data_IF_330896378477
#
_entry.id   IF_330896378477
#
_cell.length_a   1.000
_cell.length_b   1.000
_cell.length_c   1.000
_cell.angle_alpha   90.00
_cell.angle_beta   90.00
_cell.angle_gamma   90.00
#
_symmetry.space_group_name_H-M   'P 1'
#
loop_
_entity.id
_entity.type
_entity.pdbx_description
1 polymer ?
#
# COMPACT_ATOMS: atom_id res chain seq x y z
N UNK A 1 -9.81 0.88 -27.85
CA UNK A 1 -8.19 1.51 -27.80
C UNK A 1 -7.86 2.11 -26.69
N UNK A 2 -7.22 0.94 -25.57
CA UNK A 2 -6.15 1.50 -24.55
C UNK A 2 -5.41 2.49 -24.98
N UNK A 3 -4.93 3.07 -23.83
CA UNK A 3 -3.71 4.63 -24.27
C UNK A 3 -2.48 3.47 -23.92
N UNK A 4 -1.69 3.41 -24.82
CA UNK A 4 -0.52 2.62 -25.27
C UNK A 4 0.41 2.98 -23.63
N UNK A 5 1.20 2.51 -23.85
CA UNK A 5 2.18 2.64 -22.59
C UNK A 5 3.10 3.78 -22.63
N UNK A 6 3.05 4.15 -23.69
CA UNK A 6 3.44 5.56 -24.26
C UNK A 6 2.81 6.86 -23.95
N UNK A 7 1.42 7.01 -23.88
CA UNK A 7 0.72 8.24 -23.55
C UNK A 7 0.79 8.06 -21.93
N UNK A 8 0.71 7.24 -21.01
CA UNK A 8 0.97 7.70 -19.83
C UNK A 8 1.93 7.86 -19.37
N UNK A 9 3.15 7.47 -20.29
CA UNK A 9 4.65 8.26 -19.58
C UNK A 9 4.30 9.77 -19.70
N UNK A 10 3.74 9.52 -20.88
CA UNK A 10 3.85 11.56 -21.34
C UNK A 10 3.23 12.25 -20.49
N UNK A 11 1.72 11.44 -19.61
CA UNK A 11 0.78 12.33 -18.75
C UNK A 11 1.81 12.54 -17.63
N UNK A 12 2.22 11.13 -17.06
CA UNK A 12 3.47 11.21 -15.98
C UNK A 12 4.23 12.34 -15.78
N UNK A 13 4.79 12.80 -16.99
CA UNK A 13 5.86 13.54 -16.95
C UNK A 13 5.27 15.10 -17.08
N UNK A 14 4.19 14.87 -17.38
CA UNK A 14 3.26 16.66 -17.01
C UNK A 14 2.69 16.78 -15.72
N UNK A 15 2.46 15.52 -15.31
CA UNK A 15 1.78 15.53 -13.81
C UNK A 15 3.33 16.00 -12.78
N UNK A 16 4.33 15.27 -12.99
CA UNK A 16 5.42 15.79 -12.26
C UNK A 16 6.18 17.37 -12.50
N UNK A 17 5.96 17.88 -13.79
CA UNK A 17 6.23 19.16 -13.75
C UNK A 17 5.20 20.37 -13.28
N UNK A 18 3.84 19.55 -13.09
CA UNK A 18 2.48 20.32 -12.90
C UNK A 18 2.88 20.45 -10.95
N UNK A 19 3.41 19.49 -10.50
CA UNK A 19 2.81 19.13 -9.02
C UNK A 19 4.37 19.15 -8.56
N UNK A 20 5.64 19.31 -8.99
CA UNK A 20 6.99 19.39 -9.00
C UNK A 20 7.79 17.71 -8.22
N UNK A 21 9.22 18.02 -8.03
CA UNK A 21 9.56 17.27 -8.02
C UNK A 21 9.81 17.05 -5.71
N UNK A 22 8.94 17.57 -5.13
CA UNK A 22 8.93 17.93 -3.82
C UNK A 22 7.65 17.92 -3.16
N UNK A 23 6.80 17.51 -3.92
CA UNK A 23 5.05 17.23 -3.06
C UNK A 23 5.09 15.97 -3.45
N UNK A 24 4.95 15.04 -4.49
CA UNK A 24 4.92 13.87 -5.09
C UNK A 24 5.76 12.77 -3.67
N UNK A 25 7.02 13.43 -3.68
CA UNK A 25 7.70 12.20 -2.38
C UNK A 25 6.69 12.31 -1.04
N UNK A 26 6.49 13.71 -0.40
CA UNK A 26 6.16 13.68 0.51
C UNK A 26 4.52 13.36 0.52
N UNK A 27 4.10 13.36 -0.18
CA UNK A 27 2.24 13.11 -0.16
C UNK A 27 2.49 11.57 0.14
N UNK A 28 3.50 11.31 -1.17
CA UNK A 28 3.58 9.11 -0.85
C UNK A 28 4.04 8.75 0.22
N UNK A 29 5.04 9.22 0.90
CA UNK A 29 5.76 9.53 2.58
C UNK A 29 4.25 8.89 3.40
N UNK A 30 3.59 10.44 3.83
CA UNK A 30 2.34 10.00 4.31
C UNK A 30 1.50 8.99 4.16
N UNK A 31 1.32 9.05 2.82
CA UNK A 31 0.30 7.91 2.18
C UNK A 31 0.67 6.58 2.35
N UNK A 32 2.18 6.12 2.00
CA UNK A 32 2.52 4.65 2.81
C UNK A 32 2.90 4.27 3.84
N UNK A 33 2.73 5.78 4.76
CA UNK A 33 2.60 5.18 6.44
C UNK A 33 1.30 5.08 6.82
N UNK A 34 0.80 5.62 6.44
CA UNK A 34 -1.04 4.78 6.39
C UNK A 34 -1.31 3.75 6.13
N UNK A 35 -0.74 3.63 5.07
CA UNK A 35 -1.10 2.08 3.93
C UNK A 35 -0.17 0.92 5.17
N UNK A 36 0.55 1.13 5.51
CA UNK A 36 1.73 0.50 6.17
C UNK A 36 1.11 0.41 7.50
N UNK A 37 0.51 0.76 8.30
CA UNK A 37 -0.34 0.65 9.79
C UNK A 37 -1.23 -0.18 9.13
N UNK A 38 -2.32 0.64 8.22
CA UNK A 38 -3.07 -0.14 8.04
C UNK A 38 -3.17 -1.88 7.57
N UNK A 39 -1.94 -2.15 6.91
CA UNK A 39 -1.61 -3.59 6.27
C UNK A 39 -1.33 -4.26 8.09
N UNK A 40 -0.72 -3.19 8.61
CA UNK A 40 -0.10 -4.18 9.81
C UNK A 40 -1.46 -4.11 11.36
N UNK A 41 -2.19 -3.66 11.10
CA UNK A 41 -3.02 -3.76 11.98
C UNK A 41 -4.05 -4.83 11.50
N UNK A 42 -4.30 -4.86 10.06
CA UNK A 42 -4.86 -6.60 9.38
C UNK A 42 -4.20 -7.96 9.47
N UNK A 43 -2.77 -7.28 9.32
CA UNK A 43 -1.91 -8.63 9.42
C UNK A 43 -1.49 -8.84 10.65
N UNK A 44 -1.93 -8.32 11.93
CA UNK A 44 -2.01 -8.80 13.54
C UNK A 44 -3.07 -9.08 13.97
N UNK A 45 -4.70 -9.05 13.00
CA UNK A 45 -5.77 -9.68 13.36
C UNK A 45 -5.66 -10.53 13.17
N UNK A 46 -5.03 -11.08 11.28
CA UNK A 46 -4.73 -12.32 11.07
C UNK A 46 -3.80 -12.99 11.56
N UNK A 47 -3.24 -13.01 12.40
CA UNK A 47 -2.20 -13.52 13.21
C UNK A 47 -2.75 -13.90 14.59
N UNK A 48 -3.14 -13.19 14.87
CA UNK A 48 -3.93 -13.40 16.21
C UNK A 48 -4.99 -14.70 16.32
N UNK A 49 -5.71 -14.27 14.91
CA UNK A 49 -6.84 -15.96 15.10
C UNK A 49 -5.92 -17.09 14.60
N UNK A 50 -4.90 -16.72 13.60
CA UNK A 50 -4.08 -18.45 13.57
C UNK A 50 -3.40 -18.99 15.13
N UNK A 51 -3.22 -18.35 16.13
CA UNK A 51 -2.50 -18.67 17.02
C UNK A 51 -3.81 -18.94 18.02
N UNK A 52 -5.18 -18.40 18.00
CA UNK A 52 -6.23 -19.17 19.11
C UNK A 52 -6.43 -20.46 18.39
N UNK A 53 -6.68 -20.95 17.08
CA UNK A 53 -6.91 -22.42 15.99
C UNK A 53 -5.88 -23.19 16.64
N UNK A 54 -4.42 -23.18 16.89
CA UNK A 54 -3.53 -23.85 17.11
C UNK A 54 -3.55 -24.60 18.99
N UNK A 55 -4.01 -23.90 19.61
CA UNK A 55 -4.15 -23.81 20.98
C UNK A 55 -5.24 -25.27 21.28
N UNK A 56 -6.47 -25.72 20.29
CA UNK A 56 -7.77 -26.29 20.58
C UNK A 56 -7.47 -27.48 19.92
N UNK A 57 -6.17 -28.27 19.57
CA UNK A 57 -5.95 -29.50 19.29
C UNK A 57 -4.86 -30.24 19.97
N UNK A 58 -4.63 -29.11 21.08
CA UNK A 58 -3.60 -30.35 21.98
C UNK A 58 -3.85 -30.68 23.06
N UNK A 59 -5.43 -30.05 23.22
CA UNK A 59 -5.90 -30.70 24.51
C UNK A 59 -7.08 -31.55 24.15
N UNK A 60 -7.06 -32.61 22.97
CA UNK A 60 -8.02 -33.97 22.64
C UNK A 60 -7.44 -34.92 22.24
#
# INVERSE_FOLDING_TARGET
>A
MTPSIWQLLIVLVIVLLLFGRGKIPQLMGDMAKGIKSFKRGMSDEEKKDENIEKKIDEDK
#
